data_IF_840844536619
#
_entry.id   IF_840844536619
#
_cell.length_a   1.000
_cell.length_b   1.000
_cell.length_c   1.000
_cell.angle_alpha   90.00
_cell.angle_beta   90.00
_cell.angle_gamma   90.00
#
_symmetry.space_group_name_H-M   'P 1'
#
loop_
_entity.id
_entity.type
_entity.pdbx_description
1 polymer ?
#
# COMPACT_ATOMS: atom_id res chain seq x y z
N UNK A 1 38.51 -15.32 -50.78
CA UNK A 1 38.64 -13.80 -49.81
C UNK A 1 37.29 -13.10 -49.01
N UNK A 2 36.53 -13.49 -48.59
CA UNK A 2 34.90 -13.10 -48.65
C UNK A 2 35.22 -12.12 -47.06
N UNK A 3 35.36 -11.33 -46.91
CA UNK A 3 34.31 -10.68 -46.00
C UNK A 3 33.13 -10.66 -45.52
N UNK A 4 32.84 -10.97 -43.96
CA UNK A 4 31.38 -11.22 -43.86
C UNK A 4 31.22 -9.86 -43.21
N UNK A 5 30.38 -8.86 -43.91
CA UNK A 5 30.11 -7.60 -42.95
C UNK A 5 28.48 -7.72 -42.08
N UNK A 6 29.10 -7.80 -40.88
CA UNK A 6 27.64 -8.30 -39.67
C UNK A 6 26.86 -6.67 -39.39
N UNK A 7 26.24 -6.53 -39.98
CA UNK A 7 25.00 -5.68 -39.62
C UNK A 7 24.26 -6.20 -38.11
N UNK A 8 25.11 -5.01 -37.69
CA UNK A 8 23.88 -4.97 -36.00
C UNK A 8 23.28 -3.76 -36.14
N UNK A 9 21.95 -4.09 -36.31
CA UNK A 9 21.01 -3.45 -36.28
C UNK A 9 20.48 -3.02 -34.90
N UNK A 10 21.13 -1.31 -34.62
CA UNK A 10 20.81 -0.81 -33.66
C UNK A 10 19.21 -0.43 -34.09
N UNK A 11 18.06 -1.22 -33.07
CA UNK A 11 17.15 -0.97 -33.18
C UNK A 11 16.69 0.39 -32.20
N UNK A 12 16.12 1.43 -33.07
CA UNK A 12 15.61 2.67 -32.46
C UNK A 12 15.06 2.65 -31.33
N UNK A 13 14.71 2.54 -30.34
CA UNK A 13 13.65 2.70 -29.31
C UNK A 13 13.59 3.97 -28.71
N UNK A 14 12.52 4.49 -29.43
CA UNK A 14 11.95 5.68 -28.71
C UNK A 14 11.62 5.61 -27.33
N UNK A 15 12.35 6.30 -26.11
CA UNK A 15 12.58 6.56 -25.43
C UNK A 15 10.54 7.03 -25.22
N UNK A 16 10.14 6.04 -24.03
CA UNK A 16 8.67 6.35 -23.66
C UNK A 16 8.89 7.24 -22.40
N UNK A 17 7.69 8.67 -22.64
CA UNK A 17 7.48 9.94 -21.77
C UNK A 17 7.59 9.41 -20.43
N UNK A 18 7.03 8.01 -19.94
CA UNK A 18 7.04 8.13 -18.33
C UNK A 18 8.66 7.10 -18.48
N UNK A 19 9.40 7.38 -17.52
CA UNK A 19 10.51 6.63 -17.69
C UNK A 19 10.14 5.21 -17.07
N UNK A 20 11.19 3.97 -17.86
CA UNK A 20 10.97 3.20 -17.87
C UNK A 20 11.52 2.66 -16.45
N UNK A 21 10.75 2.44 -15.53
CA UNK A 21 11.25 1.97 -13.86
C UNK A 21 11.93 0.29 -14.43
N UNK A 22 13.29 0.34 -13.84
CA UNK A 22 13.84 -0.80 -13.64
C UNK A 22 13.02 -2.16 -12.99
N UNK A 23 13.22 -3.47 -14.26
CA UNK A 23 12.32 -4.74 -13.60
C UNK A 23 12.07 -4.89 -12.63
N UNK A 24 13.38 -4.82 -11.70
CA UNK A 24 13.26 -4.75 -10.26
C UNK A 24 13.12 -3.62 -9.13
N UNK A 25 12.14 -2.42 -9.68
CA UNK A 25 12.08 -1.32 -8.95
C UNK A 25 9.67 -1.50 -8.99
N UNK A 26 9.61 -1.49 -7.98
CA UNK A 26 8.18 -1.30 -7.91
C UNK A 26 7.78 0.26 -7.18
N UNK A 27 6.59 0.78 -7.67
CA UNK A 27 6.22 2.17 -6.68
C UNK A 27 4.69 1.82 -6.50
N UNK A 28 5.07 2.18 -4.84
CA UNK A 28 3.28 0.93 -4.16
C UNK A 28 2.61 2.59 -3.43
N UNK A 29 1.94 2.95 -3.33
CA UNK A 29 1.16 3.60 -2.59
C UNK A 29 0.91 3.41 -0.80
N UNK A 30 0.73 4.30 0.18
CA UNK A 30 0.63 3.96 1.20
C UNK A 30 -0.35 3.23 1.88
N UNK A 31 -0.68 2.26 2.21
CA UNK A 31 -1.59 1.45 2.64
C UNK A 31 -1.91 0.90 4.07
N UNK A 32 -2.95 1.31 5.04
CA UNK A 32 -3.35 0.60 5.94
C UNK A 32 -3.87 -1.07 5.61
N UNK A 33 -3.60 -1.98 5.94
CA UNK A 33 -3.36 -3.52 5.94
C UNK A 33 -4.33 -3.82 4.96
N UNK A 34 -3.18 -3.26 3.58
CA UNK A 34 -3.35 -3.49 1.95
C UNK A 34 -4.02 -4.63 1.47
N UNK A 35 -4.63 -4.73 0.46
CA UNK A 35 -4.92 -6.08 -0.39
C UNK A 35 -3.44 -6.93 -0.30
N UNK A 36 -3.74 -8.49 -0.23
CA UNK A 36 -2.88 -9.35 -0.98
C UNK A 36 -1.56 -8.93 -2.13
N UNK A 37 -1.92 -8.24 -2.89
CA UNK A 37 -1.45 -7.73 -4.23
C UNK A 37 -0.30 -6.64 -3.72
N UNK A 38 -0.93 -5.79 -2.95
CA UNK A 38 0.13 -4.92 -2.04
C UNK A 38 1.53 -5.61 -1.76
N UNK A 39 1.18 -6.84 -0.81
CA UNK A 39 2.42 -7.05 -0.09
C UNK A 39 2.78 -8.06 -0.96
N UNK A 40 2.09 -8.49 -2.00
CA UNK A 40 3.16 -9.62 -3.20
C UNK A 40 4.09 -8.85 -4.27
N UNK A 41 3.98 -7.58 -4.26
CA UNK A 41 4.97 -6.28 -4.76
C UNK A 41 5.65 -6.38 -3.85
N UNK A 42 5.41 -6.43 -3.11
CA UNK A 42 6.91 -6.08 -1.85
C UNK A 42 7.90 -7.31 -1.34
N UNK A 43 6.98 -8.70 -1.85
CA UNK A 43 7.97 -9.76 -1.65
C UNK A 43 8.65 -10.07 -3.50
N UNK A 44 8.10 -9.77 -4.43
CA UNK A 44 8.35 -9.80 -6.14
C UNK A 44 9.60 -8.80 -6.50
N UNK A 45 9.60 -7.90 -5.91
CA UNK A 45 10.26 -6.71 -6.79
C UNK A 45 11.58 -6.40 -5.81
N UNK A 46 12.91 -6.21 -6.06
CA UNK A 46 13.92 -6.21 -4.88
C UNK A 46 14.33 -4.76 -4.55
N UNK A 47 13.28 -3.70 -5.06
CA UNK A 47 12.97 -2.40 -4.31
C UNK A 47 11.64 -1.71 -4.40
N UNK A 48 11.30 -1.37 -3.08
CA UNK A 48 9.99 -0.80 -3.51
C UNK A 48 9.81 0.72 -2.84
N UNK A 49 9.49 1.41 -3.55
CA UNK A 49 9.09 2.80 -3.12
C UNK A 49 7.93 3.02 -2.68
N UNK A 50 7.63 3.63 -1.81
CA UNK A 50 6.03 4.05 -1.05
C UNK A 50 6.09 5.29 -1.65
N UNK A 51 5.20 5.93 -2.15
CA UNK A 51 4.97 6.80 -2.94
C UNK A 51 4.21 7.70 -1.65
N UNK A 52 4.22 8.92 -1.31
CA UNK A 52 4.14 9.62 -0.01
C UNK A 52 4.00 11.32 -0.68
N UNK A 53 3.74 11.74 -1.80
CA UNK A 53 3.63 12.75 -1.93
C UNK A 53 2.12 12.99 -3.30
N UNK A 54 1.69 11.71 -3.79
CA UNK A 54 0.22 12.36 -3.93
C UNK A 54 -0.60 12.67 -3.22
N UNK A 55 -1.58 12.53 -3.19
CA UNK A 55 -2.83 13.56 -2.92
C UNK A 55 -3.73 12.33 -2.29
N UNK A 56 -3.90 13.00 -1.14
CA UNK A 56 -5.13 11.87 -0.03
C UNK A 56 -6.00 11.54 -0.37
N UNK A 57 -6.60 9.77 -0.62
CA UNK A 57 -8.33 10.34 -1.17
C UNK A 57 -8.58 9.18 -0.05
N UNK A 58 -9.44 9.50 0.67
CA UNK A 58 -10.71 9.19 1.77
C UNK A 58 -11.33 8.37 1.25
N UNK A 59 -11.25 6.97 2.03
CA UNK A 59 -12.29 6.14 1.95
C UNK A 59 -11.42 4.82 0.72
N UNK A 60 -10.33 4.76 0.72
CA UNK A 60 -9.44 3.93 0.16
C UNK A 60 -8.62 3.12 1.02
N UNK A 61 -7.51 2.34 0.66
CA UNK A 61 -6.55 1.22 1.44
C UNK A 61 -5.80 2.50 2.12
N UNK A 62 -5.61 3.26 1.94
CA UNK A 62 -4.51 4.43 2.57
C UNK A 62 -4.85 4.51 3.97
N UNK A 63 -6.15 4.60 4.10
CA UNK A 63 -6.41 4.61 6.10
C UNK A 63 -7.77 3.90 6.29
N UNK A 64 -7.54 3.07 5.78
CA UNK A 64 -9.39 1.86 5.28
C UNK A 64 -8.42 0.20 5.26
N UNK A 65 -9.03 -0.91 5.94
CA UNK A 65 -8.92 -1.88 5.58
C UNK A 65 -10.20 -2.89 5.87
N UNK A 66 -10.26 -3.70 5.22
CA UNK A 66 -11.44 -4.74 5.40
C UNK A 66 -11.08 -6.20 5.34
N UNK A 67 -11.84 -6.47 6.38
CA UNK A 67 -11.82 -7.66 7.39
C UNK A 67 -12.60 -8.89 6.96
N UNK A 68 -12.46 -9.72 7.16
CA UNK A 68 -13.37 -11.13 6.93
C UNK A 68 -13.69 -11.56 8.79
N UNK A 69 -14.81 -11.29 8.82
CA UNK A 69 -15.52 -11.37 10.18
C UNK A 69 -16.47 -12.83 9.87
N UNK A 70 -17.13 -13.46 11.34
CA UNK A 70 -18.15 -14.33 11.18
C UNK A 70 -19.00 -14.26 10.64
N UNK A 71 -19.71 -12.74 10.48
CA UNK A 71 -20.81 -12.48 10.27
C UNK A 71 -21.06 -11.32 8.97
N UNK A 72 -19.51 -11.62 8.01
CA UNK A 72 -19.12 -11.10 7.06
C UNK A 72 -18.31 -10.09 6.91
N UNK A 73 -18.12 -9.11 5.93
CA UNK A 73 -17.04 -8.21 5.67
C UNK A 73 -17.28 -6.79 7.28
N UNK A 74 -16.26 -6.62 7.71
CA UNK A 74 -15.76 -5.34 8.34
C UNK A 74 -14.90 -4.31 7.66
N UNK A 75 -15.32 -3.04 8.13
CA UNK A 75 -14.12 -1.89 7.48
C UNK A 75 -13.93 -1.25 8.95
N UNK A 76 -12.33 -1.05 8.52
CA UNK A 76 -11.80 -0.55 9.75
C UNK A 76 -10.89 0.64 9.44
N UNK A 77 -11.28 1.31 10.02
CA UNK A 77 -10.79 3.42 9.28
C UNK A 77 -10.39 3.62 10.51
N UNK A 78 -8.86 4.37 9.80
CA UNK A 78 -8.05 4.95 10.54
C UNK A 78 -8.77 6.79 10.18
N UNK A 79 -9.05 7.47 11.82
CA UNK A 79 -9.55 8.55 11.51
C UNK A 79 -8.57 9.26 10.97
N UNK A 80 -8.16 10.13 10.78
CA UNK A 80 -7.46 11.20 9.77
C UNK A 80 -8.03 12.77 10.44
N UNK A 81 -6.93 13.89 10.27
CA UNK A 81 -7.26 15.00 10.52
C UNK A 81 -6.72 15.96 9.10
N UNK A 82 -7.30 17.09 9.39
CA UNK A 82 -6.93 18.41 8.81
C UNK A 82 -7.86 18.06 6.83
N UNK A 83 -8.86 16.85 6.74
CA UNK A 83 -9.26 16.68 5.54
C UNK A 83 -10.44 17.84 4.47
N UNK A 84 -10.92 18.42 5.75
CA UNK A 84 -12.10 19.06 5.59
C UNK A 84 -12.23 20.79 6.20
N UNK A 85 -10.87 21.33 6.06
CA UNK A 85 -10.92 22.40 6.17
C UNK A 85 -11.11 23.63 5.28
N UNK A 86 -10.70 23.37 4.14
CA UNK A 86 -10.40 24.05 2.87
C UNK A 86 -10.43 23.56 1.22
N UNK A 87 -11.12 22.45 0.92
CA UNK A 87 -11.12 22.05 -0.25
C UNK A 87 -9.64 21.87 -0.53
N UNK A 88 -8.60 21.98 -0.13
CA UNK A 88 -7.22 21.78 -0.88
C UNK A 88 -7.14 20.38 -0.56
N UNK A 89 -5.90 19.75 -1.36
CA UNK A 89 -5.20 18.68 -2.11
C UNK A 89 -4.38 18.51 -1.03
N UNK A 90 -4.51 17.69 0.24
CA UNK A 90 -3.62 17.14 0.92
C UNK A 90 -3.04 16.04 0.54
N UNK A 91 -1.22 16.36 0.97
CA UNK A 91 -0.55 15.00 0.08
C UNK A 91 -0.24 13.99 1.36
N UNK A 92 -0.38 12.95 1.13
CA UNK A 92 0.16 11.67 1.66
C UNK A 92 0.37 11.57 3.06
N UNK A 93 2.00 12.62 2.86
CA UNK A 93 2.38 12.61 3.56
C UNK A 93 2.53 13.21 4.65
N UNK A 94 1.53 14.65 4.66
CA UNK A 94 1.00 15.53 5.31
C UNK A 94 -0.22 15.57 6.57
N UNK A 95 -0.47 14.22 5.79
CA UNK A 95 -2.11 13.66 6.58
C UNK A 95 -1.78 12.93 8.39
N UNK A 96 -2.23 13.42 9.27
CA UNK A 96 -2.12 13.33 10.53
C UNK A 96 -3.37 12.23 10.63
N UNK A 97 -2.93 11.61 11.76
CA UNK A 97 -4.03 10.50 11.95
C UNK A 97 -4.58 11.17 13.59
N UNK A 98 -5.56 11.06 13.89
CA UNK A 98 -6.70 11.05 14.86
C UNK A 98 -6.48 10.41 15.47
N UNK A 99 -6.47 11.21 17.27
CA UNK A 99 -6.32 10.08 18.21
C UNK A 99 -8.00 10.28 18.48
N UNK A 100 -8.88 11.31 18.10
CA UNK A 100 -10.25 10.89 18.22
C UNK A 100 -11.19 9.55 18.42
N UNK A 101 -11.77 9.30 19.50
CA UNK A 101 -12.54 7.85 19.86
C UNK A 101 -11.03 6.87 20.17
N UNK A 102 -11.85 6.01 20.27
CA UNK A 102 -10.67 4.66 20.63
C UNK A 102 -11.00 3.46 19.89
N UNK A 103 -10.65 4.36 18.75
CA UNK A 103 -9.91 3.41 17.42
C UNK A 103 -9.35 2.46 17.41
N UNK A 104 -7.83 2.47 17.66
CA UNK A 104 -7.03 1.66 18.20
C UNK A 104 -7.71 0.29 18.96
N UNK A 105 -7.99 0.65 19.91
CA UNK A 105 -8.83 -0.42 20.77
C UNK A 105 -10.01 -1.19 19.75
N UNK A 106 -10.71 -0.39 19.40
CA UNK A 106 -11.67 -1.05 18.33
C UNK A 106 -10.93 -1.93 16.97
N UNK A 107 -10.12 -1.84 16.42
CA UNK A 107 -9.70 -2.33 15.30
C UNK A 107 -9.02 -3.46 16.03
N UNK A 108 -7.92 -3.47 17.13
CA UNK A 108 -7.43 -4.63 17.89
C UNK A 108 -8.53 -5.56 18.22
N UNK A 109 -9.63 -5.38 18.76
CA UNK A 109 -10.51 -6.09 19.39
C UNK A 109 -11.58 -6.52 17.78
N UNK A 110 -11.88 -5.90 17.00
CA UNK A 110 -12.04 -6.72 15.64
C UNK A 110 -11.71 -8.05 15.20
N UNK A 111 -9.95 -7.38 15.12
CA UNK A 111 -8.89 -8.33 14.69
C UNK A 111 -8.61 -9.42 14.94
N UNK A 112 -8.88 -9.53 16.71
CA UNK A 112 -8.47 -10.54 17.40
C UNK A 112 -9.65 -11.23 17.94
N UNK A 113 -11.13 -10.69 17.45
CA UNK A 113 -12.61 -11.99 17.53
C UNK A 113 -12.29 -12.36 16.29
N UNK A 114 -11.64 -11.62 15.10
CA UNK A 114 -12.11 -12.16 13.68
C UNK A 114 -11.34 -13.46 13.61
N UNK A 115 -9.67 -13.36 13.73
CA UNK A 115 -8.38 -13.88 13.42
C UNK A 115 -7.90 -14.68 14.35
N UNK A 116 -8.33 -14.35 16.39
CA UNK A 116 -7.51 -14.78 17.02
C UNK A 116 -7.10 -16.66 17.28
N UNK A 117 -8.25 -17.35 16.59
CA UNK A 117 -7.71 -18.68 16.58
C UNK A 117 -7.81 -19.47 15.42
N UNK A 118 -6.94 -18.26 14.55
CA UNK A 118 -6.29 -18.69 13.17
C UNK A 118 -4.97 -19.50 13.16
N UNK A 119 -4.44 -20.52 12.75
CA UNK A 119 -3.33 -20.58 12.71
C UNK A 119 -1.96 -19.80 13.25
N UNK A 120 -1.08 -19.14 13.93
CA UNK A 120 -0.34 -18.20 14.09
C UNK A 120 -0.38 -16.72 14.42
N UNK A 121 -1.77 -16.33 14.50
CA UNK A 121 -2.37 -15.38 15.01
C UNK A 121 -1.15 -14.91 16.30
N UNK A 122 -1.31 -15.57 17.47
CA UNK A 122 -0.55 -15.08 18.23
C UNK A 122 1.07 -14.98 17.93
N UNK A 123 1.69 -15.19 17.13
CA UNK A 123 3.26 -15.35 16.60
C UNK A 123 3.14 -13.94 16.14
N UNK A 124 2.04 -13.18 15.74
CA UNK A 124 1.91 -12.08 14.76
C UNK A 124 1.16 -10.54 15.63
N UNK A 125 0.37 -11.15 16.51
CA UNK A 125 -0.45 -10.43 17.37
C UNK A 125 0.22 -8.98 18.35
N UNK A 126 1.89 -9.39 18.97
CA UNK A 126 2.47 -8.38 19.51
C UNK A 126 3.22 -7.30 18.63
N UNK A 127 3.43 -8.20 17.04
CA UNK A 127 3.61 -6.85 16.15
C UNK A 127 2.77 -6.04 15.53
N UNK A 128 1.25 -6.54 15.53
CA UNK A 128 -0.07 -5.87 14.94
C UNK A 128 -0.54 -5.23 16.18
N UNK A 129 -0.49 -5.06 17.59
CA UNK A 129 -0.84 -4.81 18.71
C UNK A 129 -0.20 -3.27 18.55
N UNK A 130 -1.29 -2.05 18.61
CA UNK A 130 -1.01 -0.66 18.77
C UNK A 130 -0.71 -0.22 19.83
#
# INVERSE_FOLDING_TARGET
MNEQETHTGLGNQTPSPCGRLDENIALVTTTYFGPIQWYQKLNRYKTCYIERYDNFVKQTYRNRCVIATANGTQKLTIPVEGTDEKGGKILDRDIRISDHGNWRHLHWNALSSAYGESPFFEFYADDLRP
#
